data_IF_808363934136
#
_entry.id   IF_808363934136
#
_cell.length_a   1.000
_cell.length_b   1.000
_cell.length_c   1.000
_cell.angle_alpha   90.00
_cell.angle_beta   90.00
_cell.angle_gamma   90.00
#
_symmetry.space_group_name_H-M   'P 1'
#
loop_
_entity.id
_entity.type
_entity.pdbx_description
1 polymer ?
#
# COMPACT_ATOMS: atom_id res chain seq x y z
N UNK A 1 -23.59 17.57 30.03
CA UNK A 1 -24.23 16.72 28.91
C UNK A 1 -23.08 17.21 27.36
N UNK A 2 -22.69 17.88 26.83
CA UNK A 2 -21.73 17.46 25.96
C UNK A 2 -20.47 17.22 26.39
N UNK A 3 -19.81 17.70 27.69
CA UNK A 3 -18.47 17.21 28.03
C UNK A 3 -18.31 15.84 28.26
N UNK A 4 -19.48 14.87 28.02
CA UNK A 4 -19.73 13.45 28.46
C UNK A 4 -20.03 12.81 27.15
N UNK A 5 -20.79 13.60 25.93
CA UNK A 5 -20.95 12.92 24.69
C UNK A 5 -19.99 12.23 24.19
N UNK A 6 -19.00 13.69 24.17
CA UNK A 6 -17.57 13.47 23.63
C UNK A 6 -16.41 12.64 24.06
N UNK A 7 -16.26 12.12 24.77
CA UNK A 7 -15.25 10.54 25.63
C UNK A 7 -16.20 9.43 25.19
N UNK A 8 -17.48 9.79 25.14
CA UNK A 8 -18.48 8.43 24.57
C UNK A 8 -17.95 8.28 23.16
N UNK A 9 -18.09 9.41 22.42
CA UNK A 9 -18.11 9.50 20.94
C UNK A 9 -16.38 8.92 20.12
N UNK A 10 -15.46 9.25 21.43
CA UNK A 10 -14.38 8.96 21.54
C UNK A 10 -14.07 7.51 21.51
N UNK A 11 -14.25 6.66 22.82
CA UNK A 11 -14.21 5.81 23.24
C UNK A 11 -15.15 4.76 22.24
N UNK A 12 -16.08 5.20 21.74
CA UNK A 12 -17.06 4.51 20.51
C UNK A 12 -16.12 3.99 19.58
N UNK A 13 -15.38 5.34 18.88
CA UNK A 13 -14.83 5.05 17.55
C UNK A 13 -13.31 4.64 18.27
N UNK A 14 -13.22 4.14 19.10
CA UNK A 14 -11.89 3.51 19.62
C UNK A 14 -12.68 2.05 19.55
N UNK A 15 -13.57 1.86 20.03
CA UNK A 15 -14.16 0.35 20.00
C UNK A 15 -14.45 -0.51 18.55
N UNK A 16 -15.12 0.77 17.72
CA UNK A 16 -15.21 0.35 16.19
C UNK A 16 -14.08 0.25 15.36
N UNK A 17 -13.03 0.96 16.08
CA UNK A 17 -11.79 0.79 15.25
C UNK A 17 -11.29 -0.63 15.30
N UNK A 18 -11.11 -1.10 16.96
CA UNK A 18 -10.65 -2.23 17.17
C UNK A 18 -11.55 -3.92 16.98
N UNK A 19 -12.74 -3.46 16.59
CA UNK A 19 -13.83 -4.66 16.12
C UNK A 19 -13.54 -4.54 14.57
N UNK A 20 -13.70 -3.29 13.86
CA UNK A 20 -13.46 -3.52 12.43
C UNK A 20 -12.02 -3.04 11.90
N UNK A 21 -12.21 -2.02 11.44
CA UNK A 21 -10.62 -1.17 10.94
C UNK A 21 -10.91 0.17 11.31
N UNK A 22 -9.80 0.73 11.45
CA UNK A 22 -9.26 2.16 11.83
C UNK A 22 -10.36 3.07 10.30
N UNK A 23 -10.62 3.00 8.93
CA UNK A 23 -11.38 3.47 8.48
C UNK A 23 -12.49 3.21 8.54
N UNK A 24 -12.73 2.07 8.87
CA UNK A 24 -14.61 2.09 9.41
C UNK A 24 -14.63 3.31 10.35
N UNK A 25 -13.85 3.05 11.43
CA UNK A 25 -13.80 3.90 12.77
C UNK A 25 -14.04 5.53 12.10
N UNK A 26 -13.25 5.88 11.26
CA UNK A 26 -12.94 7.42 10.55
C UNK A 26 -13.82 7.64 9.49
N UNK A 27 -15.30 6.09 8.91
CA UNK A 27 -16.35 7.17 8.42
C UNK A 27 -17.36 6.99 9.45
N UNK A 28 -17.26 6.01 10.14
CA UNK A 28 -18.33 6.38 11.13
C UNK A 28 -18.59 7.24 12.39
N UNK A 29 -17.42 7.57 12.59
CA UNK A 29 -17.36 8.44 13.83
C UNK A 29 -16.11 9.86 13.14
N UNK A 30 -15.34 9.54 13.77
CA UNK A 30 -14.26 10.71 13.45
C UNK A 30 -14.25 11.60 11.95
N UNK A 31 -14.87 10.83 10.90
CA UNK A 31 -15.20 11.85 9.62
C UNK A 31 -16.70 12.16 9.68
N UNK A 32 -17.63 11.79 10.41
CA UNK A 32 -18.96 12.00 10.48
C UNK A 32 -19.70 13.42 10.83
N UNK A 33 -20.58 13.69 10.22
CA UNK A 33 -20.99 15.07 9.85
C UNK A 33 -21.56 15.45 11.86
N UNK A 34 -21.93 14.28 12.18
CA UNK A 34 -22.54 14.60 13.84
C UNK A 34 -21.58 14.61 14.94
N UNK A 35 -20.09 14.19 14.75
CA UNK A 35 -18.83 14.06 15.48
C UNK A 35 -17.94 16.04 14.95
N UNK A 36 -18.24 16.47 14.10
CA UNK A 36 -18.33 17.42 13.77
C UNK A 36 -19.15 18.23 14.39
N UNK A 37 -20.19 18.51 14.25
CA UNK A 37 -21.63 19.11 15.09
C UNK A 37 -21.01 19.08 16.32
N UNK A 38 -20.87 17.71 17.21
CA UNK A 38 -20.17 17.93 18.40
C UNK A 38 -18.88 18.64 18.95
N UNK A 39 -17.95 18.52 18.10
CA UNK A 39 -17.13 19.58 18.37
C UNK A 39 -17.27 20.85 18.12
N UNK A 40 -18.44 21.19 17.23
CA UNK A 40 -18.86 22.54 17.28
C UNK A 40 -19.29 23.40 18.16
N UNK A 41 -20.53 22.49 18.70
CA UNK A 41 -21.29 22.84 19.70
C UNK A 41 -20.22 22.88 21.20
N UNK A 42 -19.25 21.96 21.49
CA UNK A 42 -18.37 22.02 22.21
C UNK A 42 -17.40 23.40 22.19
N UNK A 43 -17.22 23.83 21.42
CA UNK A 43 -16.43 24.95 20.92
C UNK A 43 -17.59 26.49 21.31
N UNK A 44 -18.68 26.05 21.33
CA UNK A 44 -19.53 27.22 21.28
C UNK A 44 -20.27 26.93 22.43
N UNK A 45 -19.60 25.96 23.43
CA UNK A 45 -20.35 26.13 24.94
C UNK A 45 -19.50 26.45 25.13
N UNK A 46 -17.73 26.33 24.99
CA UNK A 46 -16.78 26.77 26.15
C UNK A 46 -16.53 28.33 25.55
N UNK A 47 -16.69 29.05 24.25
CA UNK A 47 -16.92 30.59 23.99
C UNK A 47 -18.13 31.18 24.94
N UNK A 48 -19.50 30.23 25.19
CA UNK A 48 -20.64 31.00 25.98
C UNK A 48 -20.17 30.72 27.30
N UNK A 49 -19.14 29.92 27.63
CA UNK A 49 -19.32 29.55 29.45
C UNK A 49 -17.85 31.08 29.64
N UNK A 50 -17.06 31.43 28.76
CA UNK A 50 -16.09 32.49 29.03
C UNK A 50 -17.15 34.25 29.20
N UNK A 51 -17.79 34.11 28.68
CA UNK A 51 -19.04 35.15 28.89
C UNK A 51 -19.98 34.87 30.42
N UNK A 52 -20.74 33.88 29.91
CA UNK A 52 -21.68 33.85 30.97
C UNK A 52 -21.20 33.21 32.93
N UNK A 53 -19.93 33.19 32.34
CA UNK A 53 -19.30 33.50 34.46
C UNK A 53 -18.01 34.52 34.30
N UNK A 54 -18.38 35.47 33.50
CA UNK A 54 -17.45 36.52 33.55
C UNK A 54 -15.82 35.84 33.60
N UNK A 55 -15.03 34.90 32.70
CA UNK A 55 -13.75 34.39 32.85
C UNK A 55 -12.73 35.42 32.45
N UNK A 56 -13.21 36.99 32.08
CA UNK A 56 -12.10 37.69 31.76
C UNK A 56 -11.34 38.49 32.87
N UNK A 57 -11.88 38.35 33.94
CA UNK A 57 -11.64 38.46 35.43
C UNK A 57 -10.16 38.30 35.70
N UNK A 58 -9.43 39.25 35.99
CA UNK A 58 -8.15 38.60 36.45
C UNK A 58 -8.09 37.41 37.46
N UNK A 59 -8.99 37.50 38.38
CA UNK A 59 -9.33 36.34 39.49
C UNK A 59 -9.67 35.06 38.75
N UNK A 60 -9.93 34.87 37.95
CA UNK A 60 -10.04 33.61 36.92
C UNK A 60 -9.93 33.32 35.68
N UNK A 61 -8.42 34.18 35.85
CA UNK A 61 -7.17 34.14 34.44
C UNK A 61 -7.27 32.43 34.50
N UNK A 62 -6.71 31.65 35.19
CA UNK A 62 -6.41 30.21 34.88
C UNK A 62 -7.61 29.67 34.27
N UNK A 63 -9.13 29.62 34.93
CA UNK A 63 -9.90 28.99 33.89
C UNK A 63 -10.44 29.62 32.61
N UNK A 64 -9.97 30.65 32.48
CA UNK A 64 -9.82 31.48 31.09
C UNK A 64 -9.26 30.62 29.98
N UNK A 65 -7.34 30.64 30.72
CA UNK A 65 -6.61 29.60 29.91
C UNK A 65 -6.99 28.20 29.73
N UNK A 66 -8.20 27.49 30.46
CA UNK A 66 -8.26 26.34 30.29
C UNK A 66 -9.29 26.09 29.39
N UNK A 67 -10.41 26.91 29.21
CA UNK A 67 -11.40 27.31 28.02
C UNK A 67 -10.60 27.73 26.44
N UNK A 68 -9.37 28.73 26.63
CA UNK A 68 -9.44 28.81 25.71
C UNK A 68 -8.09 27.98 24.70
N UNK A 69 -7.39 26.93 25.91
CA UNK A 69 -6.85 25.97 25.67
C UNK A 69 -7.49 25.09 24.66
N UNK A 70 -8.88 24.74 24.81
CA UNK A 70 -9.65 23.86 24.48
C UNK A 70 -9.96 23.92 23.42
N UNK A 71 -10.57 25.34 22.87
CA UNK A 71 -11.19 26.23 22.11
C UNK A 71 -9.79 26.12 20.73
N UNK A 72 -8.51 26.28 21.29
CA UNK A 72 -7.35 25.83 20.22
C UNK A 72 -6.75 24.65 19.65
N UNK A 73 -7.65 23.65 20.57
CA UNK A 73 -7.29 22.30 20.42
C UNK A 73 -8.12 22.21 19.55
N UNK A 74 -9.63 22.62 19.42
CA UNK A 74 -10.55 22.35 18.64
C UNK A 74 -10.33 22.81 17.33
N UNK A 75 -9.75 23.95 17.50
CA UNK A 75 -9.38 24.85 16.02
C UNK A 75 -8.10 24.30 15.34
N UNK A 76 -7.35 23.42 16.24
CA UNK A 76 -6.04 22.84 15.89
C UNK A 76 -6.26 21.48 15.49
N UNK A 77 -7.63 20.24 15.81
CA UNK A 77 -7.94 19.58 15.31
C UNK A 77 -8.99 20.18 13.83
N UNK A 78 -9.26 20.98 13.38
CA UNK A 78 -9.89 21.48 12.28
C UNK A 78 -9.03 21.66 11.27
N UNK A 79 -7.78 22.22 11.53
CA UNK A 79 -6.87 22.84 10.65
C UNK A 79 -5.78 21.41 10.10
N UNK A 80 -5.53 20.55 10.98
CA UNK A 80 -5.14 19.29 10.61
C UNK A 80 -6.45 18.77 9.97
N UNK A 81 -7.31 18.13 10.01
CA UNK A 81 -8.47 17.91 9.74
C UNK A 81 -9.16 18.16 7.69
N UNK A 82 -8.89 19.58 7.52
CA UNK A 82 -9.15 20.20 6.30
C UNK A 82 -7.85 20.96 5.59
N UNK A 83 -6.90 20.79 6.35
CA UNK A 83 -5.44 21.95 5.88
C UNK A 83 -4.34 20.95 5.67
N UNK A 84 -4.12 20.08 6.61
CA UNK A 84 -2.96 19.19 6.89
C UNK A 84 -2.99 18.18 5.87
N UNK A 85 -1.71 17.96 5.41
CA UNK A 85 -1.63 17.20 4.56
C UNK A 85 -0.38 15.96 5.44
N UNK A 86 -0.65 14.69 5.22
CA UNK A 86 -0.03 13.64 5.60
C UNK A 86 0.35 12.61 5.14
N UNK A 87 1.33 12.07 5.48
CA UNK A 87 2.07 10.02 4.71
C UNK A 87 3.20 10.02 4.88
N UNK A 88 3.60 8.94 4.38
CA UNK A 88 4.86 8.15 4.69
C UNK A 88 5.75 8.86 3.59
N UNK A 89 7.00 8.22 4.24
CA UNK A 89 8.51 8.93 3.12
C UNK A 89 9.30 7.43 3.05
N UNK A 90 8.96 6.28 2.83
CA UNK A 90 9.30 5.27 2.49
C UNK A 90 10.67 5.18 1.63
N UNK A 91 11.91 5.23 2.74
CA UNK A 91 13.46 5.41 2.40
C UNK A 91 14.26 4.32 3.17
N UNK A 92 14.84 3.24 1.95
CA UNK A 92 15.81 2.01 2.15
C UNK A 92 17.01 3.21 2.44
N UNK A 93 17.78 2.43 3.47
CA UNK A 93 19.22 2.66 3.55
C UNK A 93 20.23 3.12 2.01
N UNK A 94 21.08 4.04 2.63
CA UNK A 94 21.67 4.93 1.11
C UNK A 94 21.14 5.29 0.32
N UNK A 95 19.39 4.94 0.16
CA UNK A 95 18.95 5.76 -0.77
C UNK A 95 18.27 7.39 -0.73
N UNK A 96 18.18 8.15 -1.57
CA UNK A 96 17.63 9.40 -1.49
C UNK A 96 16.24 9.18 -2.15
N UNK A 97 15.47 10.11 -1.22
CA UNK A 97 13.82 10.41 -1.93
C UNK A 97 13.74 11.69 -2.17
N UNK A 98 13.33 11.91 -2.96
CA UNK A 98 12.12 13.13 -2.70
C UNK A 98 10.63 13.62 -2.91
N UNK A 99 10.24 12.87 -2.55
CA UNK A 99 8.75 12.28 -2.48
C UNK A 99 8.33 11.78 -1.52
N UNK A 100 7.12 12.06 -0.55
CA UNK A 100 6.28 11.23 0.15
C UNK A 100 5.13 10.42 -0.26
N UNK A 101 4.43 8.92 -0.04
CA UNK A 101 3.31 8.94 -0.28
C UNK A 101 1.98 9.32 0.66
N UNK A 102 1.15 9.96 0.01
CA UNK A 102 -0.25 10.57 0.93
C UNK A 102 -0.86 9.65 1.76
N UNK A 103 -1.15 9.93 3.25
CA UNK A 103 -2.30 8.83 3.75
C UNK A 103 -3.55 8.84 3.31
N UNK A 104 -3.54 10.10 2.43
CA UNK A 104 -5.36 9.18 1.83
C UNK A 104 -5.18 8.79 0.49
N UNK A 105 -5.99 7.98 0.26
CA UNK A 105 -6.45 7.50 -0.90
C UNK A 105 -6.82 8.06 -2.27
N UNK A 106 -6.65 7.30 -3.26
CA UNK A 106 -7.65 8.05 -4.62
C UNK A 106 -7.35 6.75 -5.42
N UNK A 107 -8.63 7.53 -6.20
CA UNK A 107 -9.30 6.77 -7.41
C UNK A 107 -8.39 8.00 -8.30
N UNK A 108 -7.45 7.40 -8.92
CA UNK A 108 -6.54 8.17 -10.36
C UNK A 108 -7.30 8.05 -11.67
N UNK A 109 -7.72 8.23 -12.38
CA UNK A 109 -8.04 7.73 -13.83
C UNK A 109 -7.73 8.89 -14.74
N UNK A 110 -6.77 8.47 -15.74
CA UNK A 110 -6.40 9.24 -17.18
C UNK A 110 -6.95 8.97 -17.85
N UNK A 111 -8.08 9.46 -18.93
CA UNK A 111 -8.63 9.13 -20.26
C UNK A 111 -7.94 9.79 -21.42
N UNK A 112 -8.38 9.01 -21.76
CA UNK A 112 -6.91 9.36 -23.34
C UNK A 112 -8.07 9.45 -24.61
N UNK A 113 -7.97 10.14 -25.70
CA UNK A 113 -9.20 10.18 -26.96
C UNK A 113 -9.17 11.27 -27.91
N UNK A 114 -9.61 10.98 -29.34
CA UNK A 114 -9.12 12.30 -30.08
C UNK A 114 -10.38 13.01 -29.87
N UNK A 115 -9.59 14.17 -29.82
CA UNK A 115 -10.46 15.82 -29.49
C UNK A 115 -10.32 16.42 -31.07
N UNK A 116 -11.16 16.54 -32.07
CA UNK A 116 -10.43 17.59 -33.41
C UNK A 116 -9.31 16.58 -34.15
N UNK A 117 -8.89 15.88 -34.59
CA UNK A 117 -7.64 15.26 -35.12
C UNK A 117 -6.18 15.29 -33.92
N UNK A 118 -6.63 15.63 -32.47
CA UNK A 118 -5.36 15.29 -31.73
C UNK A 118 -6.04 14.61 -30.17
N UNK A 119 -4.89 13.85 -30.27
CA UNK A 119 -5.09 12.74 -28.73
C UNK A 119 -4.76 13.35 -27.61
N UNK A 120 -5.69 13.38 -26.98
CA UNK A 120 -5.47 14.45 -25.45
C UNK A 120 -5.75 13.27 -24.76
N UNK A 121 -5.23 14.51 -23.01
CA UNK A 121 -5.62 13.19 -22.03
C UNK A 121 -6.09 14.30 -20.93
N UNK A 122 -7.21 13.82 -20.37
CA UNK A 122 -8.03 14.27 -18.98
C UNK A 122 -7.35 13.35 -18.06
N UNK A 123 -7.27 14.44 -17.05
CA UNK A 123 -6.89 13.42 -15.41
C UNK A 123 -8.17 13.97 -14.65
N UNK A 124 -8.20 12.44 -13.72
CA UNK A 124 -9.72 12.87 -12.38
C UNK A 124 -8.83 12.09 -11.71
N UNK A 125 -8.99 12.87 -10.35
CA UNK A 125 -8.72 12.83 -9.03
C UNK A 125 -10.08 12.70 -8.44
N UNK A 126 -10.18 11.68 -7.26
CA UNK A 126 -10.87 11.47 -6.54
C UNK A 126 -10.19 11.12 -5.18
N UNK A 127 -10.72 11.65 -3.82
CA UNK A 127 -10.10 10.94 -2.74
C UNK A 127 -11.12 9.99 -2.30
N UNK A 128 -10.99 8.85 -2.06
CA UNK A 128 -11.66 7.63 -1.58
C UNK A 128 -11.58 7.80 0.06
N UNK A 129 -12.60 6.89 0.58
CA UNK A 129 -12.49 6.89 2.14
C UNK A 129 -13.11 5.13 2.33
N UNK A 130 -12.79 4.43 2.17
CA UNK A 130 -13.29 3.42 1.65
C UNK A 130 -13.21 1.97 2.85
N UNK A 131 -14.05 1.01 3.39
CA UNK A 131 -13.84 0.09 4.30
C UNK A 131 -15.22 -1.29 3.73
N UNK A 132 -14.61 -2.34 4.02
CA UNK A 132 -15.49 -2.87 3.39
C UNK A 132 -16.45 -3.72 4.25
N UNK A 133 -16.35 -3.02 6.01
CA UNK A 133 -17.31 -2.57 6.77
C UNK A 133 -18.83 -1.71 7.08
N UNK A 134 -18.27 -0.89 5.60
CA UNK A 134 -19.42 0.33 5.57
C UNK A 134 -19.93 0.32 4.36
N UNK A 135 -20.91 0.25 4.19
CA UNK A 135 -22.09 0.88 2.53
C UNK A 135 -21.23 1.65 2.03
N UNK A 136 -19.85 1.40 1.12
CA UNK A 136 -20.08 2.16 -0.06
C UNK A 136 -20.62 2.52 -0.93
N UNK A 137 -20.56 3.80 -1.45
CA UNK A 137 -21.57 3.98 -2.73
C UNK A 137 -21.18 5.66 -3.07
N UNK A 138 -20.79 5.49 -4.48
CA UNK A 138 -20.15 6.28 -5.19
C UNK A 138 -20.64 6.40 -6.75
N UNK A 139 -20.63 7.66 -7.38
CA UNK A 139 -20.62 7.62 -8.94
C UNK A 139 -20.21 8.43 -9.39
N UNK A 140 -19.37 8.91 -9.89
CA UNK A 140 -18.30 9.75 -11.00
C UNK A 140 -19.01 9.85 -11.95
N UNK A 141 -19.67 11.33 -12.46
CA UNK A 141 -19.88 11.13 -13.80
C UNK A 141 -19.23 12.34 -14.42
N UNK A 142 -18.62 11.74 -15.57
CA UNK A 142 -17.90 13.08 -16.03
C UNK A 142 -18.02 13.08 -17.64
N UNK A 143 -17.38 13.99 -18.17
CA UNK A 143 -17.14 13.88 -19.80
C UNK A 143 -15.29 14.11 -20.29
N UNK A 144 -15.75 13.39 -21.60
CA UNK A 144 -14.19 13.89 -22.14
C UNK A 144 -14.76 14.55 -23.28
N UNK A 145 -14.85 15.65 -23.35
CA UNK A 145 -15.12 17.19 -24.34
C UNK A 145 -17.23 16.40 -24.25
N UNK A 146 -17.54 15.91 -25.53
CA UNK A 146 -18.94 15.61 -25.79
C UNK A 146 -18.94 13.71 -25.28
N UNK A 147 -17.98 13.36 -24.78
CA UNK A 147 -18.24 12.11 -24.51
C UNK A 147 -18.54 11.55 -22.69
N UNK A 148 -19.91 11.64 -22.53
CA UNK A 148 -20.06 11.11 -21.18
C UNK A 148 -20.02 10.27 -20.71
N UNK A 149 -19.43 9.90 -19.50
CA UNK A 149 -19.11 8.48 -18.98
C UNK A 149 -19.33 8.24 -17.30
N UNK A 150 -19.26 7.09 -17.03
CA UNK A 150 -19.74 7.25 -15.36
C UNK A 150 -18.64 5.56 -15.09
N UNK A 151 -17.77 6.22 -13.40
CA UNK A 151 -17.29 5.18 -12.84
C UNK A 151 -18.61 5.17 -11.33
N UNK A 152 -18.78 3.90 -11.43
CA UNK A 152 -19.34 3.70 -10.30
C UNK A 152 -18.66 2.05 -9.44
N UNK A 153 -19.04 2.67 -7.67
CA UNK A 153 -18.77 1.80 -7.33
C UNK A 153 -19.26 0.21 -7.18
N UNK A 154 -18.57 -0.81 -7.09
CA UNK A 154 -19.39 -2.08 -7.43
C UNK A 154 -19.01 -3.05 -6.18
N UNK A 155 -17.64 -3.10 -5.47
CA UNK A 155 -17.18 -3.91 -4.45
C UNK A 155 -16.02 -3.07 -3.63
N UNK A 156 -15.49 -3.33 -2.30
CA UNK A 156 -14.42 -3.44 -1.94
C UNK A 156 -14.31 -4.54 -0.79
N UNK A 157 -13.00 -4.69 -0.89
CA UNK A 157 -12.61 -5.74 0.16
C UNK A 157 -10.81 -5.20 0.17
N UNK A 158 -11.03 -5.26 2.22
CA UNK A 158 -9.52 -4.66 2.77
C UNK A 158 -9.04 -6.32 2.21
N UNK A 159 -7.49 -5.86 2.48
CA UNK A 159 -6.27 -7.06 2.99
C UNK A 159 -6.37 -8.54 1.85
N UNK A 160 -6.39 -7.55 0.31
CA UNK A 160 -6.20 -8.72 -0.54
C UNK A 160 -5.07 -8.82 -0.89
N UNK A 161 -4.35 -9.52 -1.73
CA UNK A 161 -3.41 -10.22 -2.84
C UNK A 161 -3.73 -11.02 -4.26
N UNK A 162 -2.94 -10.83 -4.90
CA UNK A 162 -3.56 -11.82 -6.41
C UNK A 162 -2.35 -13.33 -5.57
N UNK A 163 -3.10 -14.06 -6.09
CA UNK A 163 -3.16 -15.49 -5.72
C UNK A 163 -3.86 -16.37 -6.78
N UNK A 164 -3.01 -17.90 -7.37
CA UNK A 164 -3.14 -18.83 -8.09
C UNK A 164 -4.23 -19.71 -7.40
N UNK A 165 -5.53 -19.15 -8.34
CA UNK A 165 -6.70 -20.09 -7.80
C UNK A 165 -7.23 -21.33 -8.81
N UNK A 166 -6.87 -22.54 -8.13
CA UNK A 166 -7.07 -23.84 -9.42
C UNK A 166 -8.09 -24.09 -9.99
N UNK A 167 -7.98 -23.85 -11.14
CA UNK A 167 -8.39 -24.02 -12.56
C UNK A 167 -8.05 -24.83 -13.40
N UNK A 168 -8.85 -26.39 -13.83
CA UNK A 168 -8.39 -27.32 -15.13
C UNK A 168 -7.92 -26.76 -16.39
N UNK A 169 -8.98 -25.48 -16.35
CA UNK A 169 -9.02 -24.83 -18.03
C UNK A 169 -8.12 -23.52 -18.02
N UNK A 170 -7.64 -23.60 -16.38
CA UNK A 170 -6.28 -22.59 -16.76
C UNK A 170 -5.01 -22.63 -16.89
N UNK A 171 -4.30 -21.47 -17.02
CA UNK A 171 -3.25 -21.70 -17.63
C UNK A 171 -2.20 -22.05 -17.11
N UNK A 172 -1.06 -22.78 -16.99
CA UNK A 172 -0.09 -23.47 -16.75
C UNK A 172 1.25 -22.95 -15.80
N UNK A 173 1.77 -22.89 -14.32
CA UNK A 173 2.33 -22.45 -13.52
C UNK A 173 3.41 -23.86 -12.89
N UNK A 174 4.16 -22.97 -13.16
CA UNK A 174 5.31 -23.80 -12.13
C UNK A 174 5.98 -23.13 -10.65
N UNK A 175 5.52 -23.15 -9.27
CA UNK A 175 5.47 -22.40 -8.35
C UNK A 175 6.95 -22.44 -7.68
N UNK A 176 7.53 -21.45 -7.21
CA UNK A 176 8.77 -20.81 -6.72
C UNK A 176 8.70 -20.34 -5.75
N UNK A 177 9.65 -20.49 -4.96
CA UNK A 177 9.70 -20.46 -3.60
C UNK A 177 10.98 -19.76 -3.06
N UNK A 178 10.93 -18.80 -2.74
CA UNK A 178 12.79 -17.97 -2.03
C UNK A 178 12.26 -17.85 -0.81
N UNK A 179 13.66 -18.20 -0.11
CA UNK A 179 13.70 -17.05 1.29
C UNK A 179 14.62 -16.34 1.35
N UNK A 180 14.18 -14.94 1.71
CA UNK A 180 15.15 -14.11 1.68
C UNK A 180 15.04 -13.19 2.77
N UNK A 181 16.15 -13.04 3.47
CA UNK A 181 15.55 -12.17 4.77
C UNK A 181 15.10 -12.65 6.00
N UNK A 182 14.80 -13.79 5.82
CA UNK A 182 13.60 -14.54 6.86
C UNK A 182 12.13 -14.64 6.80
N UNK A 183 11.71 -14.11 5.09
CA UNK A 183 10.89 -14.30 4.68
C UNK A 183 10.37 -14.83 3.28
N UNK A 184 9.44 -15.63 3.34
CA UNK A 184 9.10 -16.23 2.47
C UNK A 184 8.10 -15.57 1.22
N UNK A 185 9.00 -15.57 -0.12
CA UNK A 185 7.96 -15.45 -1.42
C UNK A 185 7.83 -16.24 -2.26
N UNK A 186 6.71 -16.29 -2.65
CA UNK A 186 6.62 -17.11 -3.57
C UNK A 186 5.83 -16.33 -4.91
N UNK A 187 6.27 -17.25 -5.86
CA UNK A 187 6.70 -16.72 -7.41
C UNK A 187 5.59 -18.04 -8.61
N UNK A 188 5.33 -17.16 -9.07
CA UNK A 188 4.79 -18.32 -10.17
C UNK A 188 5.35 -18.21 -11.72
N UNK A 189 5.89 -18.79 -12.42
CA UNK A 189 6.58 -18.80 -13.19
C UNK A 189 5.40 -19.70 -15.08
N UNK A 190 4.78 -18.51 -15.63
CA UNK A 190 3.34 -19.32 -16.67
C UNK A 190 4.55 -20.18 -17.42
N UNK A 191 3.95 -21.25 -17.91
CA UNK A 191 4.27 -22.24 -19.02
C UNK A 191 4.60 -21.26 -20.17
N UNK A 192 5.52 -21.40 -20.78
CA UNK A 192 5.72 -20.74 -22.30
C UNK A 192 6.46 -18.77 -22.26
N UNK A 193 6.66 -18.58 -20.88
CA UNK A 193 6.97 -17.58 -20.62
C UNK A 193 8.77 -17.17 -19.64
N UNK A 194 8.87 -16.25 -19.82
CA UNK A 194 10.63 -15.87 -18.97
C UNK A 194 10.40 -15.23 -17.80
N UNK A 195 10.76 -15.61 -16.84
CA UNK A 195 10.13 -14.44 -15.55
C UNK A 195 11.70 -14.27 -14.89
N UNK A 196 11.98 -13.01 -14.60
CA UNK A 196 12.99 -12.63 -13.76
C UNK A 196 12.74 -12.36 -12.19
N UNK A 197 13.35 -13.48 -11.44
CA UNK A 197 13.76 -13.59 -10.02
C UNK A 197 14.92 -13.03 -9.45
N UNK A 198 15.37 -12.17 -8.28
CA UNK A 198 16.33 -11.50 -8.07
C UNK A 198 17.46 -11.57 -8.94
N UNK A 199 17.13 -10.55 -10.67
CA UNK A 199 17.97 -10.67 -11.28
C UNK A 199 18.40 -12.05 -12.12
N UNK A 200 17.88 -12.90 -11.96
CA UNK A 200 17.74 -14.63 -12.40
C UNK A 200 17.00 -14.67 -13.32
N UNK A 201 17.17 -15.40 -14.51
CA UNK A 201 15.98 -15.48 -15.65
C UNK A 201 15.51 -16.75 -14.99
N UNK A 202 14.32 -16.93 -15.26
CA UNK A 202 13.58 -18.37 -15.50
C UNK A 202 12.78 -19.00 -16.33
N UNK A 203 12.48 -19.90 -16.84
CA UNK A 203 11.70 -20.21 -17.95
C UNK A 203 11.10 -21.52 -17.67
N UNK A 204 9.65 -21.79 -17.84
CA UNK A 204 8.92 -22.84 -17.71
C UNK A 204 8.21 -23.42 -19.22
N UNK A 205 8.85 -24.45 -19.87
CA UNK A 205 8.83 -25.33 -21.29
C UNK A 205 9.20 -24.30 -22.31
N UNK A 206 9.71 -22.99 -22.05
CA UNK A 206 10.56 -22.59 -22.88
C UNK A 206 12.20 -21.80 -22.90
N UNK A 207 12.62 -22.67 -23.60
CA UNK A 207 14.51 -22.47 -23.61
C UNK A 207 14.67 -20.90 -23.94
N UNK A 208 15.67 -20.63 -23.00
CA UNK A 208 16.21 -19.36 -22.68
C UNK A 208 17.44 -19.44 -22.71
N UNK A 209 18.16 -19.00 -23.21
CA UNK A 209 20.03 -18.84 -22.90
C UNK A 209 20.46 -18.43 -22.03
N UNK A 210 21.27 -18.55 -20.72
CA UNK A 210 21.38 -17.92 -19.85
C UNK A 210 20.21 -18.29 -18.74
N UNK A 211 19.26 -18.70 -18.81
CA UNK A 211 18.15 -18.79 -18.10
C UNK A 211 18.02 -20.33 -16.97
N UNK A 212 17.78 -20.29 -16.13
CA UNK A 212 17.68 -21.56 -15.35
C UNK A 212 16.20 -22.06 -16.25
N UNK A 213 16.52 -23.11 -17.00
CA UNK A 213 15.48 -23.58 -17.76
C UNK A 213 14.71 -24.74 -17.21
N UNK A 214 13.11 -24.78 -16.78
CA UNK A 214 12.66 -25.98 -16.56
C UNK A 214 11.74 -26.18 -17.65
N UNK A 215 12.11 -27.59 -17.90
CA UNK A 215 10.74 -28.15 -18.66
C UNK A 215 10.11 -29.45 -17.32
N UNK A 216 9.35 -29.97 -18.53
CA UNK A 216 7.86 -31.36 -17.68
C UNK A 216 8.04 -31.88 -19.34
N UNK A 217 8.39 -32.83 -19.32
CA UNK A 217 8.28 -34.20 -20.44
C UNK A 217 7.35 -35.43 -19.69
N UNK A 218 6.49 -36.02 -20.29
CA UNK A 218 5.61 -37.56 -19.58
C UNK A 218 5.54 -36.97 -18.28
N UNK A 219 5.15 -36.00 -17.34
CA UNK A 219 4.66 -35.80 -16.15
C UNK A 219 6.34 -35.43 -15.47
N UNK A 220 7.55 -35.80 -15.65
CA UNK A 220 8.85 -35.76 -14.93
C UNK A 220 8.98 -34.03 -15.38
N UNK A 221 9.95 -33.87 -14.32
CA UNK A 221 10.47 -32.21 -13.87
C UNK A 221 11.93 -32.37 -14.54
N UNK A 222 12.42 -31.31 -15.14
CA UNK A 222 14.23 -31.25 -15.37
C UNK A 222 14.10 -29.32 -15.27
N UNK A 223 15.45 -29.60 -15.06
CA UNK A 223 16.07 -28.27 -14.78
C UNK A 223 17.43 -28.38 -15.68
N UNK A 224 17.47 -27.06 -16.46
CA UNK A 224 19.16 -27.06 -16.90
C UNK A 224 19.58 -25.36 -16.45
N UNK A 225 20.70 -25.21 -15.84
CA UNK A 225 20.72 -24.12 -15.41
C UNK A 225 22.33 -23.48 -15.70
N UNK A 226 22.44 -22.09 -15.37
CA UNK A 226 23.39 -21.43 -16.50
C UNK A 226 24.83 -21.35 -15.24
N UNK A 227 24.53 -22.08 -14.20
CA UNK A 227 25.07 -21.87 -12.90
C UNK A 227 25.57 -23.44 -12.53
N UNK A 228 26.41 -23.94 -12.14
CA UNK A 228 27.00 -24.62 -11.14
C UNK A 228 26.35 -24.23 -10.02
N UNK A 229 25.55 -25.44 -9.05
CA UNK A 229 24.60 -25.34 -7.92
C UNK A 229 24.74 -26.40 -7.14
N UNK A 230 24.35 -26.28 -6.04
CA UNK A 230 23.95 -27.46 -4.92
C UNK A 230 22.56 -27.64 -4.49
N UNK A 231 22.04 -28.86 -4.71
CA UNK A 231 20.51 -28.98 -3.65
C UNK A 231 20.46 -29.75 -2.53
N UNK A 232 19.62 -30.06 -1.53
CA UNK A 232 19.64 -30.83 0.07
C UNK A 232 18.37 -31.09 -0.17
N UNK A 233 17.84 -32.47 -0.71
CA UNK A 233 16.61 -32.94 -0.99
C UNK A 233 16.13 -32.91 0.79
N UNK A 234 15.22 -31.55 1.10
CA UNK A 234 14.98 -31.64 2.45
C UNK A 234 14.22 -32.69 3.27
N UNK A 235 13.65 -34.02 2.62
CA UNK A 235 12.68 -35.16 2.84
C UNK A 235 14.13 -36.23 3.76
N UNK A 236 15.19 -36.43 2.89
CA UNK A 236 16.16 -37.22 3.24
C UNK A 236 17.65 -36.34 3.63
N UNK A 237 17.57 -35.07 3.67
CA UNK A 237 18.89 -34.39 3.86
C UNK A 237 19.82 -34.70 3.04
N UNK A 238 19.67 -35.13 2.03
CA UNK A 238 20.38 -35.74 0.16
C UNK A 238 20.99 -34.60 0.17
N UNK A 239 22.43 -34.56 -0.41
CA UNK A 239 23.10 -33.24 -1.06
C UNK A 239 23.13 -33.39 -2.47
N UNK A 240 22.80 -33.02 -3.55
CA UNK A 240 23.12 -33.57 -4.80
C UNK A 240 23.44 -31.81 -5.20
N UNK A 241 24.02 -32.15 -6.74
CA UNK A 241 24.82 -31.13 -7.76
C UNK A 241 23.98 -31.20 -8.64
N UNK A 242 23.80 -29.81 -9.04
CA UNK A 242 22.98 -29.22 -10.42
C UNK A 242 24.66 -28.55 -10.79
N UNK A 243 24.70 -29.69 -12.64
CA UNK A 243 25.95 -29.10 -12.95
C UNK A 243 25.40 -28.18 -14.25
N UNK A 244 26.18 -26.92 -14.56
CA UNK A 244 26.19 -25.92 -15.34
C UNK A 244 26.22 -26.62 -16.88
N UNK A 245 24.85 -25.78 -17.42
CA UNK A 245 24.54 -26.06 -18.93
C UNK A 245 24.29 -27.65 -19.30
N UNK A 246 23.58 -28.50 -18.44
CA UNK A 246 23.31 -29.55 -18.28
C UNK A 246 21.72 -29.84 -17.78
N UNK A 247 20.85 -30.27 -18.92
CA UNK A 247 19.74 -31.24 -18.67
C UNK A 247 19.77 -31.90 -17.76
N UNK A 248 18.95 -31.69 -16.10
CA UNK A 248 19.24 -33.16 -15.12
C UNK A 248 17.62 -32.88 -14.74
N UNK A 249 17.38 -33.67 -13.88
CA UNK A 249 15.98 -34.52 -13.16
C UNK A 249 15.60 -33.63 -11.94
N UNK A 250 14.22 -32.65 -11.89
CA UNK A 250 14.35 -31.58 -11.29
C UNK A 250 13.97 -32.30 -9.77
N UNK A 251 14.64 -32.26 -8.79
CA UNK A 251 14.05 -32.26 -7.39
C UNK A 251 13.46 -31.98 -6.67
N UNK A 252 11.90 -31.77 -6.84
CA UNK A 252 10.78 -31.02 -6.10
C UNK A 252 11.17 -30.90 -4.90
N UNK A 253 10.82 -30.13 -3.93
CA UNK A 253 10.82 -30.13 -2.23
C UNK A 253 12.36 -30.24 -2.21
N UNK A 254 13.55 -29.50 -2.78
CA UNK A 254 14.60 -29.63 -2.64
C UNK A 254 15.09 -28.20 -2.60
N UNK A 255 15.95 -27.34 -1.90
CA UNK A 255 16.51 -26.33 -1.62
C UNK A 255 17.57 -26.52 -2.32
N UNK A 256 17.50 -25.59 -3.71
CA UNK A 256 18.55 -25.23 -4.49
C UNK A 256 19.25 -23.93 -3.83
N UNK A 257 20.64 -23.65 -4.07
CA UNK A 257 21.78 -23.06 -3.86
C UNK A 257 22.43 -22.60 -4.96
N UNK A 258 22.19 -21.44 -4.88
CA UNK A 258 23.09 -20.72 -6.46
C UNK A 258 23.94 -19.52 -5.47
N UNK A 259 25.13 -18.86 -5.96
CA UNK A 259 25.47 -18.05 -5.66
C UNK A 259 24.66 -16.39 -5.10
N UNK A 260 23.77 -15.74 -3.74
CA UNK A 260 23.31 -14.72 -3.50
C UNK A 260 22.16 -15.06 -3.96
N UNK A 261 21.49 -16.90 -3.85
CA UNK A 261 20.12 -16.90 -4.28
C UNK A 261 19.94 -18.89 -3.93
N UNK A 262 18.46 -18.51 -2.93
CA UNK A 262 18.06 -19.85 -2.42
C UNK A 262 16.54 -19.67 -3.12
N UNK A 263 16.43 -21.31 -3.65
CA UNK A 263 15.09 -21.78 -3.77
C UNK A 263 14.67 -23.11 -3.93
N UNK A 264 13.45 -22.94 -3.56
CA UNK A 264 12.33 -24.38 -4.02
C UNK A 264 11.63 -24.36 -4.78
N UNK A 265 11.76 -25.53 -5.64
CA UNK A 265 10.13 -25.71 -6.55
C UNK A 265 9.56 -26.82 -5.59
N UNK A 266 8.15 -26.35 -4.90
CA UNK A 266 7.43 -27.33 -3.44
C UNK A 266 6.65 -28.05 -4.54
N UNK A 267 5.93 -28.10 -5.35
CA UNK A 267 5.03 -29.10 -6.28
C UNK A 267 4.99 -29.53 -7.89
N UNK A 268 4.44 -29.98 -8.25
CA UNK A 268 4.13 -29.93 -9.58
C UNK A 268 3.59 -29.16 -10.42
N UNK A 269 3.65 -28.38 -11.76
CA UNK A 269 3.21 -27.48 -12.35
C UNK A 269 1.65 -27.27 -11.84
N UNK A 270 0.95 -25.92 -11.32
CA UNK A 270 -0.51 -25.93 -11.09
C UNK A 270 -1.07 -25.44 -12.82
N UNK A 271 -2.41 -25.46 -12.88
CA UNK A 271 -3.29 -25.25 -13.63
C UNK A 271 -4.18 -24.08 -12.41
N UNK A 272 -4.27 -22.74 -13.37
CA UNK A 272 -5.15 -21.78 -12.71
C UNK A 272 -5.21 -20.38 -13.53
N UNK A 273 -5.79 -19.78 -12.92
CA UNK A 273 -6.12 -18.15 -13.19
C UNK A 273 -5.80 -17.21 -11.77
N UNK A 274 -5.38 -16.62 -11.65
CA UNK A 274 -4.78 -15.14 -10.82
C UNK A 274 -6.04 -14.69 -10.55
N UNK A 275 -6.32 -14.66 -9.69
CA UNK A 275 -7.52 -13.71 -8.99
C UNK A 275 -7.01 -13.07 -7.66
N UNK A 276 -8.00 -12.43 -7.20
CA UNK A 276 -7.85 -11.62 -6.23
C UNK A 276 -8.29 -12.16 -5.25
N UNK A 277 -7.67 -12.85 -4.11
CA UNK A 277 -7.85 -13.37 -3.15
C UNK A 277 -7.46 -12.53 -1.75
N UNK A 278 -8.23 -13.31 -0.46
CA UNK A 278 -7.78 -13.17 0.64
C UNK A 278 -6.32 -13.25 1.27
N UNK A 279 -5.34 -12.06 1.49
CA UNK A 279 -4.06 -12.36 2.30
C UNK A 279 -4.04 -12.78 3.44
N UNK A 280 -2.98 -13.90 3.59
CA UNK A 280 -2.20 -14.51 4.92
C UNK A 280 -2.41 -12.91 5.80
N UNK A 281 -2.60 -12.86 7.25
CA UNK A 281 -2.71 -11.85 7.55
C UNK A 281 -1.26 -11.47 8.33
N UNK A 282 -0.05 -12.05 8.06
CA UNK A 282 1.26 -12.21 8.34
C UNK A 282 2.16 -11.62 8.05
N UNK A 283 1.82 -10.87 6.97
CA UNK A 283 2.43 -9.39 6.42
C UNK A 283 2.02 -7.65 6.21
N UNK A 284 2.56 -7.49 6.98
CA UNK A 284 2.15 -5.77 7.10
C UNK A 284 2.13 -5.23 5.91
N UNK A 285 2.39 -5.28 4.62
CA UNK A 285 2.52 -5.05 2.94
C UNK A 285 1.12 -5.74 2.47
N UNK A 286 0.15 -5.32 3.27
CA UNK A 286 -1.60 -5.83 2.29
C UNK A 286 -2.29 -4.84 1.47
N UNK A 287 -2.70 -5.10 0.06
CA UNK A 287 -3.08 -3.90 -0.17
C UNK A 287 -4.75 -4.34 -0.37
N UNK A 288 -5.86 -3.55 -0.70
CA UNK A 288 -6.80 -3.45 -1.03
C UNK A 288 -7.35 -3.52 -2.47
N UNK A 289 -8.69 -4.26 -2.98
CA UNK A 289 -9.18 -4.27 -3.47
C UNK A 289 -10.27 -3.40 -3.74
N UNK A 290 -10.37 -2.33 -5.04
CA UNK A 290 -11.60 -1.93 -5.10
C UNK A 290 -11.78 -2.24 -6.86
N UNK A 291 -13.49 -2.47 -6.82
CA UNK A 291 -14.07 -2.91 -7.66
C UNK A 291 -14.90 -1.56 -8.55
N UNK A 292 -15.18 -1.45 -9.65
CA UNK A 292 -15.78 -0.43 -9.82
C UNK A 292 -16.37 -0.99 -11.15
N UNK A 293 -17.33 -0.39 -12.12
CA UNK A 293 -18.57 -0.65 -13.36
C UNK A 293 -17.83 0.84 -13.36
N UNK A 294 -17.31 0.67 -15.28
CA UNK A 294 -16.84 1.82 -15.93
C UNK A 294 -18.18 1.85 -17.06
N UNK A 295 -18.66 2.81 -17.37
CA UNK A 295 -19.93 2.74 -18.34
C UNK A 295 -19.67 4.13 -19.03
N UNK A 296 -19.40 3.63 -20.53
CA UNK A 296 -19.45 4.31 -21.78
C UNK A 296 -19.92 3.64 -22.77
N UNK A 297 -20.40 5.25 -23.45
CA UNK A 297 -21.66 4.56 -25.24
C UNK A 297 -22.33 3.02 -24.24
N UNK A 298 -23.13 3.05 -23.20
CA UNK A 298 -23.95 1.73 -23.45
C UNK A 298 -23.20 0.50 -22.97
N UNK A 299 -21.75 0.66 -22.61
CA UNK A 299 -21.44 -0.41 -22.34
C UNK A 299 -20.72 -0.67 -21.41
N UNK A 300 -20.66 -2.19 -19.95
CA UNK A 300 -20.32 -1.36 -19.08
C UNK A 300 -18.95 -2.25 -18.84
N UNK A 301 -17.95 -1.91 -18.16
CA UNK A 301 -16.90 -3.00 -17.97
C UNK A 301 -16.33 -2.74 -16.46
N UNK A 302 -16.12 -3.88 -16.43
CA UNK A 302 -15.96 -3.91 -14.61
C UNK A 302 -14.37 -4.46 -14.46
N UNK A 303 -13.91 -3.41 -13.72
CA UNK A 303 -12.34 -3.17 -12.86
C UNK A 303 -12.17 -3.80 -11.83
N UNK A 304 -11.38 -4.54 -11.52
CA UNK A 304 -10.49 -4.55 -10.16
C UNK A 304 -8.93 -3.77 -10.14
N UNK A 305 -8.87 -3.07 -8.71
CA UNK A 305 -8.05 -2.11 -8.95
C UNK A 305 -7.54 -2.80 -7.56
N UNK A 306 -5.90 -3.11 -7.43
CA UNK A 306 -5.48 -3.43 -6.08
C UNK A 306 -4.75 -2.14 -6.05
N UNK A 307 -4.46 -1.69 -4.59
CA UNK A 307 -3.75 -0.64 -4.02
C UNK A 307 -4.69 -0.48 -2.51
N UNK A 308 -4.22 0.77 -2.25
CA UNK A 308 -4.15 1.26 -0.91
C UNK A 308 -3.78 2.14 0.10
N UNK A 309 -3.71 2.28 0.97
CA UNK A 309 -2.78 3.55 1.52
C UNK A 309 -1.26 3.11 1.30
N UNK A 310 -0.24 4.11 1.08
CA UNK A 310 1.32 3.63 1.27
C UNK A 310 1.59 2.96 -0.29
N UNK A 311 0.39 2.26 -0.63
CA UNK A 311 0.58 2.16 -2.28
C UNK A 311 0.36 2.76 -3.23
N UNK A 312 1.30 2.66 -4.83
CA UNK A 312 1.00 3.52 -6.03
C UNK A 312 1.58 2.57 -6.78
N UNK A 313 0.60 2.09 -7.69
CA UNK A 313 0.29 0.86 -8.20
C UNK A 313 0.34 1.45 -9.88
N UNK A 314 0.96 0.68 -10.62
CA UNK A 314 1.02 1.27 -12.08
C UNK A 314 -0.86 1.18 -12.31
N UNK A 315 -1.36 1.99 -13.19
CA UNK A 315 -2.96 2.55 -13.74
C UNK A 315 -3.19 0.97 -14.59
N UNK A 316 -4.29 0.45 -14.12
CA UNK A 316 -4.82 -0.40 -14.66
C UNK A 316 -5.82 0.24 -16.36
N UNK A 317 -5.52 -0.47 -17.73
CA UNK A 317 -5.72 0.18 -18.74
C UNK A 317 -6.76 -0.66 -19.21
N UNK A 318 -7.93 -0.25 -19.70
CA UNK A 318 -8.36 -0.76 -20.97
C UNK A 318 -8.91 0.60 -21.84
N UNK A 319 -10.10 -0.28 -22.94
CA UNK A 319 -10.02 0.41 -24.11
C UNK A 319 -11.84 -0.26 -24.23
N UNK A 320 -12.60 1.68 -24.29
CA UNK A 320 -14.09 1.18 -24.35
C UNK A 320 -14.38 2.40 -25.57
N UNK A 321 -14.55 1.62 -26.76
CA UNK A 321 -14.83 2.45 -28.33
C UNK A 321 -13.57 3.12 -28.81
N UNK A 322 -13.78 4.47 -28.36
CA UNK A 322 -12.23 5.40 -28.25
C UNK A 322 -12.24 6.46 -28.00
N UNK A 323 -12.45 5.72 -26.77
CA UNK A 323 -11.27 6.24 -25.39
C UNK A 323 -10.67 5.25 -24.83
N UNK A 324 -9.51 5.25 -24.10
CA UNK A 324 -8.16 4.51 -23.35
C UNK A 324 -8.69 5.12 -22.09
N UNK A 325 -8.82 4.30 -21.01
CA UNK A 325 -9.25 4.40 -19.97
C UNK A 325 -7.98 4.06 -18.82
N UNK A 326 -7.11 4.89 -18.08
CA UNK A 326 -6.38 4.69 -17.47
C UNK A 326 -6.54 4.40 -15.84
N UNK A 327 -6.65 2.90 -14.74
CA UNK A 327 -7.32 3.66 -13.19
C UNK A 327 -6.01 2.90 -12.47
N UNK A 328 -6.12 4.10 -11.54
CA UNK A 328 -5.19 3.54 -10.40
C UNK A 328 -5.88 4.02 -9.05
N UNK A 329 -5.97 2.74 -8.13
CA UNK A 329 -6.53 3.10 -6.34
C UNK A 329 -4.76 2.91 -5.83
N UNK A 330 -5.14 3.75 -4.59
CA UNK A 330 -3.65 4.16 -3.67
C UNK A 330 -3.25 5.37 -3.49
N UNK A 331 -1.90 5.67 -2.72
CA UNK A 331 -1.50 7.01 -2.24
C UNK A 331 -1.74 7.56 -3.65
N UNK A 332 -1.12 9.14 -3.09
CA UNK A 332 -0.63 9.75 -3.93
C UNK A 332 0.87 9.80 -3.88
N UNK A 333 1.59 9.95 -4.60
CA UNK A 333 3.30 10.94 -4.54
C UNK A 333 3.07 12.29 -4.85
N UNK A 334 3.61 12.62 -3.81
CA UNK A 334 3.64 14.32 -3.46
C UNK A 334 5.02 14.52 -3.35
N UNK A 335 5.62 15.21 -4.53
CA UNK A 335 6.95 15.65 -4.68
C UNK A 335 7.35 16.92 -3.41
N UNK A 336 8.24 16.85 -2.79
CA UNK A 336 8.97 17.74 -2.09
C UNK A 336 10.31 19.09 -2.76
N UNK A 337 10.04 20.01 -2.75
CA UNK A 337 10.92 21.04 -3.10
C UNK A 337 12.64 20.71 -2.48
N UNK A 338 12.73 19.23 -1.82
CA UNK A 338 14.36 18.90 -1.72
C UNK A 338 14.11 17.27 -1.86
N UNK A 339 15.66 17.30 -0.97
CA UNK A 339 15.67 15.61 -1.36
C UNK A 339 16.62 15.29 0.61
N UNK A 340 15.69 13.83 0.65
CA UNK A 340 16.20 13.45 2.09
C UNK A 340 16.96 12.10 1.69
N UNK A 341 17.95 11.91 2.21
CA UNK A 341 18.69 10.71 2.56
C UNK A 341 18.84 10.12 3.05
N UNK A 342 18.32 8.83 3.39
CA UNK A 342 19.04 7.59 4.91
C UNK A 342 19.75 7.13 4.46
N UNK A 343 21.15 7.75 5.71
CA UNK A 343 22.30 7.38 6.04
C UNK A 343 22.64 6.01 6.81
N UNK A 344 21.66 5.53 7.46
CA UNK A 344 21.36 4.39 8.66
C UNK A 344 19.93 4.65 9.43
N UNK A 345 19.89 3.26 9.66
CA UNK A 345 18.40 3.08 10.43
C UNK A 345 18.51 2.62 11.76
N UNK A 346 18.34 3.09 13.09
CA UNK A 346 19.20 2.23 14.36
C UNK A 346 17.49 1.77 14.72
N UNK A 347 17.46 0.43 14.96
CA UNK A 347 16.69 0.26 15.58
C UNK A 347 16.77 -0.50 17.12
N UNK A 348 17.16 -0.24 18.26
CA UNK A 348 17.28 -0.37 19.76
C UNK A 348 16.43 -1.54 19.77
N UNK A 349 16.62 -2.79 20.61
CA UNK A 349 15.69 -3.38 21.33
C UNK A 349 15.68 -3.39 22.79
N UNK A 350 14.36 -3.49 23.54
CA UNK A 350 14.79 -3.76 25.17
C UNK A 350 15.80 -4.86 24.75
N UNK A 351 16.24 -5.02 26.15
CA UNK A 351 17.14 -5.97 26.53
C UNK A 351 16.29 -7.28 27.03
N UNK A 352 17.18 -8.53 26.07
CA UNK A 352 16.43 -10.17 26.18
C UNK A 352 14.55 -9.58 26.13
N UNK A 353 14.78 -9.29 24.89
CA UNK A 353 13.60 -9.51 23.91
C UNK A 353 14.16 -9.64 22.23
N UNK A 354 13.69 -10.37 21.73
CA UNK A 354 14.01 -10.90 19.92
C UNK A 354 13.28 -9.28 19.30
N UNK A 355 11.95 -8.95 19.33
CA UNK A 355 10.81 -8.36 19.20
C UNK A 355 10.60 -7.59 19.21
N UNK A 356 10.86 -6.82 20.39
CA UNK A 356 10.46 -5.43 21.38
C UNK A 356 11.29 -4.41 20.61
N UNK A 357 11.10 -3.61 20.33
CA UNK A 357 11.93 -2.13 20.20
C UNK A 357 11.52 -1.57 21.31
N UNK A 358 13.10 -0.46 21.49
CA UNK A 358 12.76 0.65 23.01
C UNK A 358 13.35 1.58 21.53
N UNK A 359 13.56 1.85 20.66
CA UNK A 359 13.92 2.99 20.08
C UNK A 359 13.93 3.00 18.84
N UNK A 360 13.41 4.06 17.99
CA UNK A 360 14.12 4.07 16.65
C UNK A 360 14.82 5.31 16.08
N UNK A 361 15.42 5.93 15.35
CA UNK A 361 16.49 6.62 15.10
C UNK A 361 16.99 6.50 13.38
N UNK A 362 16.68 7.49 12.69
CA UNK A 362 17.11 7.94 11.09
C UNK A 362 18.06 8.85 11.34
N UNK A 363 18.94 8.49 10.55
CA UNK A 363 20.39 9.59 10.24
C UNK A 363 20.30 9.63 9.12
N UNK A 364 19.20 11.03 8.97
CA UNK A 364 19.38 11.91 7.09
C UNK A 364 20.63 12.96 6.76
N UNK A 365 20.34 13.01 5.60
CA UNK A 365 21.20 13.94 4.87
C UNK A 365 20.33 14.63 4.12
N UNK A 366 20.02 15.97 4.61
CA UNK A 366 18.74 16.81 3.98
C UNK A 366 19.62 16.97 2.86
N UNK A 367 19.37 17.51 1.60
CA UNK A 367 19.85 17.63 0.28
C UNK A 367 18.96 18.53 -0.37
N UNK A 368 19.61 20.17 -0.58
CA UNK A 368 18.72 21.42 -1.07
C UNK A 368 19.80 22.30 -1.56
N UNK A 369 19.66 23.12 -1.67
CA UNK A 369 20.94 24.04 -1.35
C UNK A 369 21.77 24.14 -0.60
N UNK A 370 21.98 23.56 0.58
CA UNK A 370 22.90 23.74 1.37
C UNK A 370 22.36 22.09 2.02
N UNK A 371 23.66 21.06 1.95
CA UNK A 371 23.16 20.17 2.76
C UNK A 371 23.84 19.71 4.09
N UNK A 372 23.31 19.22 5.17
CA UNK A 372 23.03 19.22 6.02
C UNK A 372 22.69 17.50 7.05
N UNK A 373 23.46 17.06 7.43
CA UNK A 373 23.22 15.95 8.07
C UNK A 373 21.96 16.21 9.49
N UNK A 374 20.84 15.41 9.59
CA UNK A 374 20.43 15.45 10.77
C UNK A 374 19.63 14.06 11.45
N UNK A 375 19.50 13.86 12.68
CA UNK A 375 19.03 12.53 13.33
C UNK A 375 17.74 12.74 13.99
N UNK A 376 16.77 12.12 12.76
CA UNK A 376 15.33 12.32 13.57
C UNK A 376 14.98 10.67 14.51
N UNK A 377 14.61 11.31 15.82
CA UNK A 377 14.18 10.02 16.61
C UNK A 377 13.02 10.66 17.52
N UNK A 378 12.49 9.69 18.22
CA UNK A 378 11.41 10.05 19.09
C UNK A 378 11.62 11.74 19.96
N UNK A 379 10.89 12.47 19.88
CA UNK A 379 10.97 13.93 20.42
C UNK A 379 11.79 14.94 19.51
N UNK A 380 12.69 14.01 18.78
CA UNK A 380 13.71 15.25 18.42
C UNK A 380 13.11 15.09 16.61
N UNK A 381 12.46 16.13 16.03
CA UNK A 381 11.80 16.03 14.54
C UNK A 381 12.10 17.12 13.61
N UNK A 382 12.38 16.91 12.46
CA UNK A 382 13.46 17.55 10.90
C UNK A 382 11.73 18.13 10.88
N UNK A 383 12.52 19.91 11.38
CA UNK A 383 11.49 20.61 10.34
C UNK A 383 12.10 21.76 9.70
N UNK A 384 11.83 20.99 8.37
CA UNK A 384 12.53 21.23 6.95
C UNK A 384 11.36 22.38 5.95
N UNK A 385 11.54 23.45 6.12
CA UNK A 385 10.49 24.58 4.44
C UNK A 385 9.10 24.13 4.80
N UNK A 386 8.38 24.04 6.10
CA UNK A 386 7.06 23.55 6.67
C UNK A 386 6.84 22.63 6.67
N UNK A 387 7.83 21.50 6.05
CA UNK A 387 7.28 19.72 6.30
C UNK A 387 7.78 19.93 7.94
N UNK A 388 7.44 18.51 8.36
CA UNK A 388 7.58 17.81 9.66
C UNK A 388 8.21 16.58 9.54
N UNK A 389 8.99 15.57 9.76
CA UNK A 389 9.27 14.79 9.81
C UNK A 389 9.55 13.87 10.91
N UNK A 390 8.96 12.91 10.91
CA UNK A 390 9.08 12.34 12.70
C UNK A 390 9.42 10.55 12.06
N UNK A 391 9.97 10.20 13.32
CA UNK A 391 10.46 8.26 12.82
C UNK A 391 9.38 7.31 13.86
#
# INVERSE_FOLDING_TARGET
>A
MLLVLFPIAMGLGTFLESWYSTDAARIWVYNAWWFEALMLLLMVNFMGNIKKYNLLSREKLSVLILHLSFIFILLGAFVTRYIGDEGVMPIRENNISNSYLSEKTYLTVFIDGENEGVTERKTLKSQLLLSEHVNNDFIINENFYNKNFSISFDDFRENVTEGLVLDPSGERYIKLVEAVDGNRREHYIKEGQISSIQNILFSFNSYQKGAINITSEAGEYFIESPFDAQFTIMSTQQNGNLSKDVKQPLELRSLYQIPGFQFVFPEPALRGVFEIVDAEVTDREIEDALYLNLNYNGKTEKVALLGGRGYVNSPKSLTIDDLDFHLSYGSNEVQLPFSIQLNDFIAEKYPGTENSYSSFMSKVTVQDKETFDYDIFMNNILNYKGYRFFQ
#
